data_IF_191641504634
#
_entry.id   IF_191641504634
#
_cell.length_a   1.000
_cell.length_b   1.000
_cell.length_c   1.000
_cell.angle_alpha   90.00
_cell.angle_beta   90.00
_cell.angle_gamma   90.00
#
_symmetry.space_group_name_H-M   'P 1'
#
loop_
_entity.id
_entity.type
_entity.pdbx_description
1 polymer ?
#
# COMPACT_ATOMS: atom_id res chain seq x y z
N UNK A 1 13.05 3.49 -19.07
CA UNK A 1 11.84 3.04 -17.94
C UNK A 1 12.80 2.88 -16.92
N UNK A 2 12.31 3.59 -15.81
CA UNK A 2 12.70 3.37 -14.31
C UNK A 2 11.90 3.32 -13.36
N UNK A 3 12.65 3.20 -12.02
CA UNK A 3 11.76 3.07 -10.67
C UNK A 3 10.45 4.02 -10.30
N UNK A 4 10.73 5.02 -10.80
CA UNK A 4 9.83 6.22 -10.33
C UNK A 4 8.49 5.90 -10.94
N UNK A 5 7.33 6.30 -9.97
CA UNK A 5 6.14 6.12 -9.64
C UNK A 5 5.92 4.60 -9.55
N UNK A 6 6.59 4.06 -9.02
CA UNK A 6 6.35 2.29 -8.56
C UNK A 6 6.08 2.87 -6.81
N UNK A 7 5.54 1.90 -6.53
CA UNK A 7 4.53 1.66 -5.12
C UNK A 7 5.53 0.69 -4.37
N UNK A 8 6.25 1.20 -3.43
CA UNK A 8 7.43 1.00 -2.52
C UNK A 8 6.78 0.64 -0.33
N UNK A 9 7.48 -0.37 -0.23
CA UNK A 9 7.17 -0.54 1.30
C UNK A 9 7.92 0.30 2.18
N UNK A 10 7.75 1.49 3.04
CA UNK A 10 9.00 1.74 3.96
C UNK A 10 9.15 1.05 4.93
N UNK A 11 8.22 0.01 5.43
CA UNK A 11 8.71 -0.52 6.81
C UNK A 11 9.21 -2.09 6.41
N UNK A 12 9.28 -2.50 5.05
CA UNK A 12 10.17 -3.31 4.68
C UNK A 12 11.67 -2.67 4.54
N UNK A 13 12.59 -3.54 5.64
CA UNK A 13 14.19 -3.49 4.98
C UNK A 13 14.96 -4.24 4.29
N UNK A 14 14.33 -4.88 3.97
CA UNK A 14 14.65 -5.67 2.50
C UNK A 14 14.74 -5.42 1.22
N UNK A 15 14.73 -6.33 0.13
CA UNK A 15 14.94 -5.77 -1.03
C UNK A 15 13.73 -5.14 -1.42
N UNK A 16 12.58 -5.67 -1.28
CA UNK A 16 11.24 -4.82 -0.79
C UNK A 16 11.08 -3.58 -0.64
N UNK A 17 12.21 -3.24 -0.04
CA UNK A 17 11.90 -1.73 0.90
C UNK A 17 12.20 -0.52 -0.43
N UNK A 18 11.93 0.40 0.26
CA UNK A 18 11.81 1.64 -0.38
C UNK A 18 13.10 2.39 -0.82
N UNK A 19 13.50 2.21 0.32
CA UNK A 19 15.90 2.75 -0.22
C UNK A 19 16.08 1.75 -1.54
N UNK A 20 15.90 0.28 -1.83
CA UNK A 20 16.42 -0.79 -2.66
C UNK A 20 15.18 -0.24 -3.91
N UNK A 21 14.33 -0.21 -3.87
CA UNK A 21 13.19 -0.63 -4.82
C UNK A 21 13.56 0.88 -5.51
N UNK A 22 13.92 2.28 -4.93
CA UNK A 22 13.59 3.29 -5.32
C UNK A 22 14.99 3.81 -5.84
N UNK A 23 16.18 2.79 -5.74
CA UNK A 23 17.49 2.98 -5.64
C UNK A 23 18.12 4.10 -5.23
N UNK A 24 17.63 4.33 -3.87
CA UNK A 24 18.48 5.46 -2.80
C UNK A 24 18.37 7.01 -3.46
N UNK A 25 17.20 6.82 -4.42
CA UNK A 25 16.74 8.36 -4.90
C UNK A 25 15.30 8.75 -3.90
N UNK A 26 15.42 8.08 -3.07
CA UNK A 26 13.64 8.65 -1.81
C UNK A 26 12.05 8.15 -2.70
N UNK A 27 11.36 8.62 -1.95
CA UNK A 27 10.42 8.57 -2.00
C UNK A 27 9.01 9.58 -1.61
N UNK A 28 8.40 9.65 -2.34
CA UNK A 28 6.94 10.72 -1.98
C UNK A 28 5.75 9.55 -1.23
N UNK A 29 5.05 10.38 0.04
CA UNK A 29 4.43 9.60 1.08
C UNK A 29 3.06 10.43 0.67
N UNK A 30 1.96 10.26 0.16
CA UNK A 30 0.27 10.17 -0.27
C UNK A 30 -0.56 9.56 0.87
N UNK A 31 -1.74 10.43 1.71
CA UNK A 31 -2.14 9.95 2.20
C UNK A 31 -3.69 9.65 0.99
N UNK A 32 -3.87 8.10 0.93
CA UNK A 32 -5.23 7.78 0.08
C UNK A 32 -6.36 7.13 1.09
N UNK A 33 -7.36 7.36 0.45
CA UNK A 33 -8.42 6.68 1.59
C UNK A 33 -8.87 5.42 0.43
N UNK A 34 -8.83 4.28 0.98
CA UNK A 34 -9.07 3.12 0.80
C UNK A 34 -9.99 2.63 1.30
N UNK A 35 -10.83 2.58 0.45
CA UNK A 35 -12.34 1.43 1.44
C UNK A 35 -11.89 0.07 1.06
N UNK A 36 -11.77 -1.05 2.36
CA UNK A 36 -11.42 -2.34 2.53
C UNK A 36 -12.72 -3.20 3.02
N UNK A 37 -13.10 -4.63 3.20
CA UNK A 37 -13.58 -5.21 3.75
C UNK A 37 -13.17 -5.67 5.03
N UNK A 38 -14.01 -5.36 5.76
CA UNK A 38 -13.59 -5.74 7.59
C UNK A 38 -14.95 -5.71 8.03
N UNK A 39 -15.04 -6.41 9.03
CA UNK A 39 -15.62 -6.70 10.07
C UNK A 39 -16.46 -7.91 9.79
N UNK A 40 -15.71 -9.15 8.58
CA UNK A 40 -16.52 -10.06 8.26
C UNK A 40 -16.90 -10.87 9.28
N UNK A 41 -18.32 -11.07 9.35
CA UNK A 41 -18.75 -12.51 10.02
C UNK A 41 -19.13 -13.86 9.12
N UNK A 42 -18.68 -14.67 9.37
CA UNK A 42 -19.43 -15.76 9.44
C UNK A 42 -20.66 -16.39 9.15
N UNK A 43 -21.26 -16.92 7.89
CA UNK A 43 -22.65 -17.24 8.22
C UNK A 43 -22.55 -18.84 7.93
N UNK A 44 -22.94 -19.71 9.13
CA UNK A 44 -22.85 -21.04 9.44
C UNK A 44 -23.18 -21.46 7.86
N UNK A 45 -24.27 -21.17 7.65
CA UNK A 45 -25.21 -21.68 6.42
C UNK A 45 -24.32 -21.15 5.09
N UNK A 46 -23.11 -21.10 4.99
CA UNK A 46 -22.43 -21.27 4.02
C UNK A 46 -22.04 -19.55 3.37
N UNK A 47 -21.81 -18.77 4.14
CA UNK A 47 -21.68 -17.24 3.70
C UNK A 47 -20.41 -16.20 4.55
N UNK A 48 -19.58 -15.55 3.64
CA UNK A 48 -19.07 -14.56 4.66
C UNK A 48 -19.54 -13.45 4.59
N UNK A 49 -20.02 -12.30 4.95
CA UNK A 49 -20.75 -10.96 5.21
C UNK A 49 -19.76 -10.15 5.77
N UNK A 50 -19.24 -9.21 4.98
CA UNK A 50 -18.08 -8.22 5.38
C UNK A 50 -18.78 -6.49 5.40
N UNK A 51 -18.27 -5.43 6.31
CA UNK A 51 -19.09 -4.28 5.87
C UNK A 51 -17.85 -3.72 4.72
N UNK A 52 -17.94 -2.60 3.94
CA UNK A 52 -17.24 -1.57 3.55
C UNK A 52 -16.67 -1.03 4.36
N UNK A 53 -15.61 -0.54 4.96
CA UNK A 53 -14.48 0.24 5.84
C UNK A 53 -13.73 1.45 4.93
N UNK A 54 -14.03 2.44 4.86
CA UNK A 54 -13.03 3.31 4.50
C UNK A 54 -11.97 3.71 5.36
N UNK A 55 -10.62 3.60 4.82
CA UNK A 55 -9.20 3.87 5.77
C UNK A 55 -8.72 4.48 5.12
N UNK A 56 -7.85 5.99 5.65
CA UNK A 56 -6.85 6.07 5.20
C UNK A 56 -5.38 5.51 5.22
N UNK A 57 -4.60 5.32 4.44
CA UNK A 57 -3.58 4.77 4.24
C UNK A 57 -2.54 5.53 3.47
N UNK A 58 -0.79 5.15 3.99
CA UNK A 58 -0.07 6.25 3.47
C UNK A 58 0.23 4.66 2.19
N UNK A 59 0.45 5.81 1.39
CA UNK A 59 1.50 4.93 0.35
C UNK A 59 2.03 5.53 -0.27
N UNK A 60 3.18 5.10 -0.27
CA UNK A 60 4.65 5.41 -0.66
C UNK A 60 5.16 5.20 -2.10
N UNK A 61 5.70 6.16 -2.50
CA UNK A 61 5.90 6.05 -4.37
C UNK A 61 7.42 6.53 -4.52
N UNK A 62 8.58 5.94 -5.76
CA UNK A 62 9.23 6.10 -5.96
C UNK A 62 10.02 7.62 -6.64
N UNK A 63 10.02 8.25 -5.99
CA UNK A 63 10.69 9.37 -7.08
C UNK A 63 10.91 9.28 -8.60
N UNK A 64 10.47 10.14 -9.47
CA UNK A 64 10.86 9.41 -10.64
C UNK A 64 11.93 11.12 -10.54
N UNK A 65 12.89 11.12 -12.14
CA UNK A 65 13.51 12.05 -12.33
C UNK A 65 13.06 13.23 -12.88
N UNK A 66 12.86 14.14 -12.72
CA UNK A 66 12.24 14.94 -13.12
C UNK A 66 13.63 15.94 -13.47
#
# INVERSE_FOLDING_TARGET
>A
MGTGGRVCNRTSRGVGGCDVMCCGRGYDASRVSRTTKCECKFHWCCAVRCGACERQVHVHTCKGRT
#
